data_IF_143418182895
#
_entry.id   IF_143418182895
#
_cell.length_a   1.000
_cell.length_b   1.000
_cell.length_c   1.000
_cell.angle_alpha   90.00
_cell.angle_beta   90.00
_cell.angle_gamma   90.00
#
_symmetry.space_group_name_H-M   'P 1'
#
loop_
_entity.id
_entity.type
_entity.pdbx_description
1 polymer ?
#
# COMPACT_ATOMS: atom_id res chain seq x y z
N UNK A 1 -16.31 -5.12 9.39
CA UNK A 1 -16.80 -3.84 8.22
C UNK A 1 -16.41 -2.75 8.84
N UNK A 2 -15.20 -2.46 9.05
CA UNK A 2 -14.95 -0.96 9.75
C UNK A 2 -14.25 -0.07 8.78
N UNK A 3 -14.86 1.34 8.92
CA UNK A 3 -14.08 2.21 8.25
C UNK A 3 -12.64 2.62 7.82
N UNK A 4 -11.53 1.56 8.29
CA UNK A 4 -10.39 1.32 8.23
C UNK A 4 -9.91 0.26 7.79
N UNK A 5 -10.75 -0.46 6.83
CA UNK A 5 -10.64 -1.82 6.02
C UNK A 5 -9.35 -1.18 5.25
N UNK A 6 -8.38 -1.80 4.66
CA UNK A 6 -7.53 -1.11 3.56
C UNK A 6 -7.43 -2.51 2.71
N UNK A 7 -8.52 -2.84 1.60
CA UNK A 7 -8.37 -2.81 0.16
C UNK A 7 -7.36 -2.92 -0.63
N UNK A 8 -7.21 -3.57 -1.34
CA UNK A 8 -6.27 -3.44 -2.94
C UNK A 8 -6.47 -2.32 -3.00
N UNK A 9 -7.42 -2.07 -3.69
CA UNK A 9 -7.98 -0.74 -4.80
C UNK A 9 -7.40 0.90 -3.59
N UNK A 10 -7.80 0.59 -2.48
CA UNK A 10 -7.69 1.81 -1.73
C UNK A 10 -6.68 2.17 -1.46
N UNK A 11 -5.44 1.27 -1.34
CA UNK A 11 -3.99 1.15 -0.76
C UNK A 11 -3.63 2.21 -2.28
N UNK A 12 -4.07 1.42 -3.69
CA UNK A 12 -3.35 1.92 -4.30
C UNK A 12 -3.77 3.62 -4.97
N UNK A 13 -4.83 3.69 -4.78
CA UNK A 13 -5.96 4.96 -4.73
C UNK A 13 -5.03 5.93 -3.66
N UNK A 14 -4.73 5.44 -2.81
CA UNK A 14 -3.78 6.23 -2.09
C UNK A 14 -2.43 6.69 -2.12
N UNK A 15 -1.61 5.42 -2.65
CA UNK A 15 -0.32 6.00 -3.43
C UNK A 15 -0.59 6.66 -4.36
N UNK A 16 -1.08 6.46 -5.44
CA UNK A 16 -1.76 7.50 -6.51
C UNK A 16 -1.98 8.57 -6.14
N UNK A 17 -2.58 9.14 -5.12
CA UNK A 17 -2.80 10.32 -4.34
C UNK A 17 -1.69 10.90 -4.00
N UNK A 18 -0.92 10.48 -3.25
CA UNK A 18 0.53 10.75 -2.73
C UNK A 18 1.51 11.35 -4.07
N UNK A 19 1.21 9.74 -5.10
CA UNK A 19 2.10 10.61 -6.23
C UNK A 19 1.88 11.84 -7.08
N UNK A 20 0.54 12.10 -6.80
CA UNK A 20 -0.23 13.34 -7.30
C UNK A 20 0.19 14.59 -6.46
N UNK A 21 0.50 14.24 -5.67
CA UNK A 21 0.67 15.38 -4.30
C UNK A 21 2.59 15.51 -4.42
N UNK A 22 3.30 14.84 -4.63
CA UNK A 22 4.29 14.61 -5.17
C UNK A 22 4.81 15.04 -6.35
N UNK A 23 3.56 15.21 -7.40
CA UNK A 23 4.02 15.71 -8.80
C UNK A 23 4.35 14.81 -9.56
N UNK A 24 4.18 13.68 -9.34
CA UNK A 24 4.95 12.23 -9.91
C UNK A 24 6.34 12.35 -10.00
N UNK A 25 6.81 12.95 -8.65
CA UNK A 25 7.98 12.00 -8.36
C UNK A 25 8.09 10.88 -7.23
N UNK A 26 9.16 11.08 -6.82
CA UNK A 26 9.62 9.77 -5.42
C UNK A 26 8.35 10.26 -4.56
N UNK A 27 7.61 9.22 -4.02
CA UNK A 27 6.61 9.43 -2.93
C UNK A 27 7.39 8.71 -1.80
N UNK A 28 8.16 10.04 -0.74
CA UNK A 28 8.44 9.42 0.26
C UNK A 28 6.87 9.64 1.59
N UNK A 29 6.52 8.30 1.97
CA UNK A 29 5.66 7.77 2.27
C UNK A 29 5.73 8.61 3.74
N UNK A 30 6.83 8.62 4.59
CA UNK A 30 7.06 9.72 5.49
C UNK A 30 6.54 10.71 5.63
N UNK A 31 6.13 11.58 4.49
CA UNK A 31 5.41 12.92 4.40
C UNK A 31 4.13 12.63 3.91
N UNK A 32 3.22 11.32 4.22
CA UNK A 32 1.98 10.86 3.90
C UNK A 32 1.38 9.96 5.00
N UNK A 33 0.91 10.37 6.52
CA UNK A 33 0.52 9.84 7.00
C UNK A 33 -0.48 9.27 6.88
N UNK A 34 -1.18 9.38 5.99
CA UNK A 34 -2.36 8.29 5.83
C UNK A 34 -1.89 6.98 5.12
N UNK A 35 -0.55 7.46 4.16
CA UNK A 35 -0.39 6.49 3.28
C UNK A 35 0.67 5.17 4.05
N UNK A 36 1.09 5.93 4.98
CA UNK A 36 2.18 5.04 6.07
C UNK A 36 1.35 4.47 6.68
N UNK A 37 0.35 4.83 7.44
CA UNK A 37 -0.30 3.88 8.13
C UNK A 37 -1.58 2.96 7.25
N UNK A 38 -1.73 3.17 5.91
CA UNK A 38 -2.71 2.46 5.78
C UNK A 38 -1.65 1.29 4.62
N UNK A 39 -0.26 1.32 4.25
CA UNK A 39 0.38 0.63 4.01
C UNK A 39 0.65 -0.20 5.40
N UNK A 40 0.85 0.04 6.45
CA UNK A 40 1.16 -0.75 8.04
C UNK A 40 -0.26 -1.70 8.14
N UNK A 41 -1.38 -0.93 7.84
CA UNK A 41 -2.80 -1.63 8.44
C UNK A 41 -2.56 -3.27 7.05
N UNK A 42 -2.13 -2.67 5.72
CA UNK A 42 -2.65 -3.87 4.81
C UNK A 42 -1.00 -4.80 5.05
N UNK A 43 0.43 -4.36 5.79
CA UNK A 43 1.10 -5.36 5.74
C UNK A 43 0.75 -6.31 7.01
N UNK A 44 -0.11 -5.79 8.31
CA UNK A 44 -0.56 -6.58 9.10
C UNK A 44 -1.68 -7.53 8.46
N UNK A 45 -2.65 -7.17 7.94
CA UNK A 45 -3.42 -7.73 7.44
C UNK A 45 -3.25 -8.70 6.67
N UNK A 46 -2.72 -8.61 5.66
CA UNK A 46 -2.17 -9.69 4.86
C UNK A 46 -0.43 -10.02 4.96
N UNK A 47 -0.27 -10.10 6.17
CA UNK A 47 0.83 -11.19 6.70
C UNK A 47 2.68 -11.18 6.03
N UNK A 48 2.25 -9.76 4.98
CA UNK A 48 3.10 -9.15 4.61
C UNK A 48 4.16 -8.16 5.41
N UNK A 49 5.86 -7.78 4.55
CA UNK A 49 6.06 -6.53 5.01
C UNK A 49 5.47 -5.39 4.70
N UNK A 50 6.00 -4.36 4.98
CA UNK A 50 6.35 -2.82 4.54
C UNK A 50 6.18 -2.47 3.02
N UNK A 51 7.67 -3.03 2.95
CA UNK A 51 8.13 -3.28 1.70
C UNK A 51 7.38 -3.53 0.60
N UNK A 52 7.12 -4.85 0.54
CA UNK A 52 5.87 -5.54 0.03
C UNK A 52 4.71 -4.87 -0.37
N UNK A 53 4.21 -4.50 0.97
CA UNK A 53 2.47 -3.59 0.61
C UNK A 53 3.29 -2.32 0.35
N UNK A 54 4.30 -1.72 0.08
CA UNK A 54 4.82 -0.23 -0.57
C UNK A 54 4.88 -0.57 -2.38
N UNK A 55 5.40 -1.59 -2.70
CA UNK A 55 5.92 -2.48 -3.57
C UNK A 55 4.41 -2.66 -4.58
N UNK A 56 3.54 -3.57 -3.63
CA UNK A 56 1.94 -3.35 -4.70
C UNK A 56 1.38 -2.60 -4.81
N UNK A 57 1.24 -1.38 -3.41
CA UNK A 57 0.59 0.25 -3.85
C UNK A 57 1.44 0.88 -4.92
N UNK A 58 2.27 0.45 -5.20
CA UNK A 58 2.80 1.72 -6.44
C UNK A 58 2.51 0.87 -7.52
N UNK A 59 2.73 -0.68 -7.61
CA UNK A 59 3.05 -1.47 -9.35
C UNK A 59 1.76 -2.38 -9.19
N UNK A 60 0.89 -2.40 -8.47
CA UNK A 60 -0.29 -3.32 -8.28
C UNK A 60 0.22 -5.05 -8.41
N UNK A 61 1.46 -5.57 -7.85
CA UNK A 61 1.77 -6.66 -8.50
C UNK A 61 2.45 -7.00 -6.76
N UNK A 62 1.75 -7.78 -6.57
CA UNK A 62 1.66 -9.09 -5.43
C UNK A 62 3.13 -9.38 -5.38
N UNK A 63 3.68 -9.62 -4.39
CA UNK A 63 5.24 -10.08 -4.47
C UNK A 63 5.28 -10.87 -3.00
N UNK A 64 5.92 -11.78 -3.15
CA UNK A 64 6.74 -12.71 -1.47
C UNK A 64 5.74 -13.10 -1.37
N UNK A 65 5.26 -12.79 0.03
CA UNK A 65 3.86 -13.25 0.77
C UNK A 65 2.82 -12.84 0.16
N UNK A 66 2.71 -12.13 -0.30
CA UNK A 66 1.54 -11.77 -1.26
C UNK A 66 1.04 -12.33 -2.56
N UNK A 67 2.40 -12.71 -3.09
CA UNK A 67 1.93 -13.98 -4.08
C UNK A 67 1.62 -15.13 -3.92
N UNK A 68 1.82 -15.78 -2.83
CA UNK A 68 1.64 -17.05 -2.60
C UNK A 68 0.03 -17.01 -1.87
N UNK A 69 -0.68 -16.61 -2.45
CA UNK A 69 -2.24 -16.46 -1.88
C UNK A 69 -2.99 -17.21 -2.55
N UNK A 70 -2.57 -17.44 -4.11
CA UNK A 70 -3.59 -18.23 -4.81
C UNK A 70 -3.17 -20.02 -4.87
N UNK A 71 -3.49 -20.40 -4.23
CA UNK A 71 -3.41 -21.72 -4.13
C UNK A 71 -5.11 -22.42 -3.68
#
# INVERSE_FOLDING_TARGET
>A
MGIFDIDDDKLRALYHRAELEANRGFVDTRKYPYLDKALYIYAKEHNCSYDEALVFAKTGKKMGRLASGNG
#
